data_IF_449242552367
#
_entry.id   IF_449242552367
#
_cell.length_a   1.000
_cell.length_b   1.000
_cell.length_c   1.000
_cell.angle_alpha   90.00
_cell.angle_beta   90.00
_cell.angle_gamma   90.00
#
_symmetry.space_group_name_H-M   'P 1'
#
loop_
_entity.id
_entity.type
_entity.pdbx_description
1 polymer ?
#
# COMPACT_ATOMS: atom_id res chain seq x y z
N UNK A 1 -5.31 12.30 4.37
CA UNK A 1 -5.83 12.11 2.92
C UNK A 1 -4.55 13.06 2.06
N UNK A 2 -4.47 14.48 2.19
CA UNK A 2 -3.03 15.16 1.06
C UNK A 2 -1.82 13.74 0.97
N UNK A 3 -1.94 13.44 2.32
CA UNK A 3 -0.48 12.54 2.51
C UNK A 3 0.39 11.87 1.28
N UNK A 4 -0.87 11.15 0.21
CA UNK A 4 -0.74 10.67 -0.65
C UNK A 4 -0.28 11.65 -1.92
N UNK A 5 -1.21 12.15 -2.35
CA UNK A 5 -0.98 13.47 -2.78
C UNK A 5 -0.17 14.36 -3.12
N UNK A 6 0.35 14.78 -1.87
CA UNK A 6 1.36 15.83 -1.79
C UNK A 6 2.77 14.75 -1.96
N UNK A 7 3.11 13.40 -2.38
CA UNK A 7 3.66 12.29 -3.59
C UNK A 7 3.26 12.54 -4.82
N UNK A 8 2.49 13.42 -5.16
CA UNK A 8 2.11 12.45 -6.02
C UNK A 8 1.10 11.55 -6.55
N UNK A 9 0.26 10.75 -5.36
CA UNK A 9 -0.25 9.87 -5.87
C UNK A 9 -1.88 10.26 -5.54
N UNK A 10 -2.45 8.95 -5.85
CA UNK A 10 -4.32 9.11 -6.12
C UNK A 10 -4.36 8.13 -5.18
N UNK A 11 -5.31 8.52 -4.18
CA UNK A 11 -6.30 7.76 -2.82
C UNK A 11 -7.75 7.71 -3.07
N UNK A 12 -8.28 6.41 -3.47
CA UNK A 12 -9.75 6.02 -3.42
C UNK A 12 -9.99 4.69 -2.43
N UNK A 13 -11.54 5.78 -2.01
CA UNK A 13 -11.84 4.76 -0.69
C UNK A 13 -12.72 3.21 -1.28
N UNK A 14 -12.48 2.41 -0.93
CA UNK A 14 -12.70 1.44 -1.27
C UNK A 14 -13.80 0.56 -0.21
N UNK A 15 -14.71 0.91 0.72
CA UNK A 15 -15.29 0.60 1.68
C UNK A 15 -14.51 0.00 2.87
N UNK A 16 -15.30 0.43 3.91
CA UNK A 16 -14.83 0.14 5.38
C UNK A 16 -13.70 1.19 5.59
N UNK A 17 -12.64 -0.01 6.27
CA UNK A 17 -11.48 1.05 6.54
C UNK A 17 -10.69 0.26 5.32
N UNK A 18 -10.90 0.07 4.13
CA UNK A 18 -9.82 -0.03 3.09
C UNK A 18 -10.09 0.93 2.19
N UNK A 19 -8.80 1.14 1.43
CA UNK A 19 -8.14 2.25 0.70
C UNK A 19 -7.49 2.01 -0.77
N UNK A 20 -7.74 2.33 -1.61
CA UNK A 20 -6.58 1.97 -2.88
C UNK A 20 -6.04 3.01 -3.56
N UNK A 21 -4.37 3.02 -3.72
CA UNK A 21 -3.47 4.20 -3.53
C UNK A 21 -2.99 3.87 -5.31
N UNK A 22 -3.05 4.61 -5.90
CA UNK A 22 -1.76 4.36 -7.20
C UNK A 22 -0.69 5.22 -7.39
N UNK A 23 0.12 4.73 -7.04
CA UNK A 23 1.06 5.16 -6.83
C UNK A 23 2.99 4.73 -7.51
N UNK A 24 2.34 5.51 -8.83
CA UNK A 24 3.51 5.37 -9.51
C UNK A 24 4.68 6.26 -9.32
N UNK A 25 5.83 5.98 -9.01
CA UNK A 25 7.42 6.83 -8.74
C UNK A 25 7.54 6.54 -7.56
N UNK A 26 6.66 6.30 -6.91
CA UNK A 26 6.73 6.63 -5.50
C UNK A 26 7.91 5.54 -4.68
N UNK A 27 8.86 5.73 -3.80
CA UNK A 27 9.84 4.50 -3.22
C UNK A 27 9.41 4.27 -2.07
N UNK A 28 10.10 3.10 -1.45
CA UNK A 28 10.07 2.45 -0.03
C UNK A 28 9.85 3.41 0.92
N UNK A 29 10.87 4.58 0.71
CA UNK A 29 10.86 5.43 1.50
C UNK A 29 9.74 6.56 1.81
N UNK A 30 8.95 6.95 0.61
CA UNK A 30 7.57 7.84 0.38
C UNK A 30 6.64 7.30 1.39
N UNK A 31 6.34 5.71 1.47
CA UNK A 31 5.80 5.09 2.02
C UNK A 31 5.77 5.24 3.21
N UNK A 32 7.10 4.86 3.94
CA UNK A 32 7.49 4.95 5.15
C UNK A 32 7.07 6.47 5.87
N UNK A 33 7.18 7.29 5.12
CA UNK A 33 6.87 9.30 5.28
C UNK A 33 5.67 9.35 5.31
N UNK A 34 4.73 8.75 4.73
CA UNK A 34 3.16 8.50 4.40
C UNK A 34 2.68 7.58 6.54
N UNK A 35 3.28 6.89 6.40
CA UNK A 35 2.28 6.22 7.07
C UNK A 35 2.95 6.29 8.68
N UNK A 36 4.58 6.88 8.45
CA UNK A 36 4.85 7.73 10.15
C UNK A 36 4.02 8.74 10.49
N UNK A 37 3.32 9.81 9.30
CA UNK A 37 2.23 11.19 9.30
C UNK A 37 1.20 10.45 9.82
N UNK A 38 1.02 9.22 9.21
CA UNK A 38 -0.24 9.25 9.52
C UNK A 38 -0.61 8.31 10.76
N UNK A 39 -0.04 7.97 11.24
CA UNK A 39 0.04 7.14 12.62
C UNK A 39 0.54 8.77 13.87
N UNK A 40 1.40 9.47 13.58
CA UNK A 40 1.44 10.32 14.67
C UNK A 40 0.03 11.29 14.67
N UNK A 41 -0.39 11.31 13.10
CA UNK A 41 -1.80 12.53 13.16
C UNK A 41 -3.18 11.44 13.29
N UNK A 42 -2.94 10.52 13.25
CA UNK A 42 -4.22 10.22 13.93
C UNK A 42 -4.63 8.64 15.01
N UNK A 43 -3.07 8.51 15.29
CA UNK A 43 -2.84 7.42 16.61
C UNK A 43 -3.12 6.03 15.67
N UNK A 44 -3.44 5.87 14.35
CA UNK A 44 -3.50 4.50 14.10
C UNK A 44 -2.86 4.13 13.22
N UNK A 45 -2.58 2.68 12.98
CA UNK A 45 -1.76 2.31 12.40
C UNK A 45 -2.05 1.56 10.46
N UNK A 46 -1.44 2.14 9.50
CA UNK A 46 -2.09 1.38 8.41
C UNK A 46 -1.30 0.38 8.01
N UNK A 47 -1.85 -0.84 7.48
CA UNK A 47 -1.38 -1.91 6.78
C UNK A 47 -1.04 -2.09 5.02
N UNK A 48 -0.44 -2.70 4.74
CA UNK A 48 -0.36 -1.80 3.31
C UNK A 48 0.43 -2.57 2.49
N UNK A 49 -0.53 -3.74 1.23
CA UNK A 49 0.18 -4.47 0.29
C UNK A 49 0.26 -3.02 -1.12
N UNK A 50 1.95 -3.46 -1.52
CA UNK A 50 2.13 -2.64 -2.35
C UNK A 50 2.52 -3.16 -3.57
N UNK A 51 1.45 -3.63 -4.71
CA UNK A 51 1.50 -4.42 -5.98
C UNK A 51 1.94 -3.70 -6.86
N UNK A 52 2.77 -4.49 -7.76
CA UNK A 52 3.11 -4.07 -9.39
C UNK A 52 3.03 -4.65 -10.02
N UNK A 53 2.63 -4.10 -11.85
CA UNK A 53 2.15 -5.32 -12.53
C UNK A 53 1.67 -4.52 -14.07
N UNK A 54 2.12 -5.37 -14.93
CA UNK A 54 1.74 -4.47 -16.38
C UNK A 54 0.69 -3.87 -16.72
N UNK A 55 -0.57 -3.83 -15.76
CA UNK A 55 -1.71 -3.58 -15.61
C UNK A 55 -2.39 -3.16 -14.17
N UNK A 56 -3.53 -2.36 -14.02
CA UNK A 56 -4.16 -2.35 -12.78
C UNK A 56 -4.70 -3.65 -12.29
N UNK A 57 -4.75 -4.62 -12.88
CA UNK A 57 -5.60 -5.40 -12.31
C UNK A 57 -4.04 -6.41 -11.77
N UNK A 58 -3.64 -6.54 -12.39
CA UNK A 58 -2.35 -7.45 -11.88
C UNK A 58 -1.65 -7.10 -10.99
N UNK A 59 -1.36 -5.58 -10.37
CA UNK A 59 -1.48 -4.50 -9.67
C UNK A 59 -1.80 -5.03 -8.27
N UNK A 60 -3.00 -4.45 -8.60
CA UNK A 60 -4.52 -4.73 -7.50
C UNK A 60 -4.60 -6.15 -7.04
N UNK A 61 -4.27 -7.25 -7.79
CA UNK A 61 -4.60 -8.56 -7.44
C UNK A 61 -2.93 -8.84 -6.46
N UNK A 62 -2.13 -8.63 -6.48
CA UNK A 62 -0.47 -8.38 -5.79
C UNK A 62 -0.79 -7.38 -4.69
N UNK A 63 -1.50 -6.34 -4.36
CA UNK A 63 -1.13 -5.84 -3.64
C UNK A 63 -2.25 -6.23 -2.54
N UNK A 64 -3.71 -6.87 -2.87
CA UNK A 64 -4.68 -7.85 -2.22
C UNK A 64 -3.94 -9.15 -1.76
N UNK A 65 -3.26 -9.96 -2.18
CA UNK A 65 -2.08 -10.69 -2.04
C UNK A 65 -1.47 -10.54 -0.65
N UNK A 66 -0.78 -9.26 -0.40
CA UNK A 66 -0.35 -8.56 0.29
C UNK A 66 -0.62 -8.45 1.52
N UNK A 67 -1.85 -7.86 1.39
CA UNK A 67 -3.05 -7.93 2.43
C UNK A 67 -3.44 -8.94 3.17
N UNK A 68 -3.35 -9.97 2.22
CA UNK A 68 -3.82 -11.39 2.91
C UNK A 68 -2.42 -11.94 3.59
N UNK A 69 -1.71 -11.68 2.77
CA UNK A 69 -0.31 -12.55 4.03
C UNK A 69 0.03 -12.17 5.54
N UNK A 70 -0.51 -10.57 5.31
CA UNK A 70 -0.07 -9.47 6.91
C UNK A 70 -1.03 -9.76 7.52
N UNK A 71 -2.40 -10.37 7.28
CA UNK A 71 -3.58 -11.14 7.72
C UNK A 71 -3.45 -12.40 8.77
N UNK A 72 -2.67 -13.23 7.53
CA UNK A 72 -2.43 -14.40 7.67
C UNK A 72 -0.75 -14.23 8.73
N UNK A 73 -0.12 -13.41 9.05
CA UNK A 73 1.09 -13.25 10.08
C UNK A 73 1.88 -13.32 9.41
N UNK A 74 2.59 -13.69 7.99
CA UNK A 74 3.01 -14.74 7.32
C UNK A 74 4.56 -13.07 7.08
N UNK A 75 3.98 -11.77 7.15
CA UNK A 75 4.81 -10.64 7.33
C UNK A 75 4.56 -10.20 7.92
N UNK A 76 5.18 -8.45 8.30
CA UNK A 76 4.66 -7.71 9.05
C UNK A 76 3.79 -6.73 8.23
N UNK A 77 3.89 -5.21 8.77
CA UNK A 77 2.76 -4.90 8.33
C UNK A 77 2.50 -3.99 6.56
N UNK A 78 3.75 -4.17 6.19
CA UNK A 78 4.03 -3.88 4.90
C UNK A 78 4.74 -4.43 3.64
N UNK A 79 4.12 -4.64 2.82
CA UNK A 79 5.27 -5.76 1.73
C UNK A 79 5.19 -4.88 0.64
N UNK A 80 6.00 -5.39 -0.37
CA UNK A 80 6.13 -4.97 -1.63
C UNK A 80 6.01 -6.25 -2.71
N UNK A 81 5.21 -6.34 -3.91
CA UNK A 81 5.53 -7.61 -4.26
C UNK A 81 5.48 -7.38 -5.88
N UNK A 82 6.63 -7.91 -6.31
CA UNK A 82 6.92 -7.25 -7.73
C UNK A 82 6.59 -8.36 -8.63
N UNK A 83 6.74 -8.42 -10.36
CA UNK A 83 6.45 -9.49 -11.49
C UNK A 83 7.21 -10.52 -10.63
N UNK A 84 8.31 -10.14 -10.24
CA UNK A 84 9.45 -11.63 -10.41
C UNK A 84 9.50 -12.26 -8.20
N UNK A 85 8.65 -11.64 -7.72
CA UNK A 85 8.30 -12.41 -6.58
C UNK A 85 7.45 -13.25 -6.30
N UNK A 86 7.02 -13.76 -7.11
CA UNK A 86 5.67 -14.95 -7.01
C UNK A 86 6.12 -15.43 -6.53
N UNK A 87 6.00 -16.13 -4.91
CA UNK A 87 6.55 -17.38 -4.13
C UNK A 87 5.92 -18.83 -4.71
#
# INVERSE_FOLDING_TARGET
>A
MRMFGDKGALLFFNGGDNFIAVCNGLEKLDFKEIFDKFETSMNLRLKAGIGFGKNALDALSRANMGLSLIREKKVNDVIFLNEEEML
#
